data_IF_049659417948
#
_entry.id   IF_049659417948
#
_cell.length_a   1.000
_cell.length_b   1.000
_cell.length_c   1.000
_cell.angle_alpha   90.00
_cell.angle_beta   90.00
_cell.angle_gamma   90.00
#
_symmetry.space_group_name_H-M   'P 1'
#
loop_
_entity.id
_entity.type
_entity.pdbx_description
1 polymer ?
#
# COMPACT_ATOMS: atom_id res chain seq x y z
N UNK A 1 7.02 -1.66 14.09
CA UNK A 1 6.55 -2.53 13.38
C UNK A 1 8.31 -3.06 12.57
N UNK A 2 8.74 -4.45 12.16
CA UNK A 2 9.65 -4.69 12.05
C UNK A 2 9.47 -6.50 10.63
N UNK A 3 9.75 -6.33 9.34
CA UNK A 3 8.88 -7.33 8.40
C UNK A 3 10.05 -7.34 7.81
N UNK A 4 10.45 -8.85 7.35
CA UNK A 4 11.21 -9.36 6.40
C UNK A 4 10.36 -9.82 4.68
N UNK A 5 10.61 -9.47 3.68
CA UNK A 5 9.66 -9.85 2.80
C UNK A 5 10.78 -9.90 1.37
N UNK A 6 10.06 -10.95 0.67
CA UNK A 6 10.90 -10.87 -0.50
C UNK A 6 10.53 -9.29 -1.23
N UNK A 7 12.12 -9.09 -2.13
CA UNK A 7 11.77 -8.27 -2.95
C UNK A 7 10.29 -8.10 -4.17
N UNK A 8 10.36 -9.36 -4.95
CA UNK A 8 10.10 -9.45 -5.63
C UNK A 8 7.90 -9.54 -5.43
N UNK A 9 7.87 -10.15 -4.42
CA UNK A 9 5.96 -10.23 -3.78
C UNK A 9 6.34 -9.19 -3.31
N UNK A 10 6.98 -7.86 -2.84
CA UNK A 10 6.84 -6.71 -2.19
C UNK A 10 6.14 -5.94 -3.23
N UNK A 11 7.10 -5.92 -4.58
CA UNK A 11 6.79 -4.95 -5.18
C UNK A 11 5.59 -5.56 -6.30
N UNK A 12 5.54 -6.74 -6.19
CA UNK A 12 4.01 -6.97 -6.93
C UNK A 12 2.90 -6.65 -6.20
N UNK A 13 3.06 -6.86 -5.04
CA UNK A 13 1.88 -6.15 -4.08
C UNK A 13 1.70 -4.53 -4.14
N UNK A 14 3.13 -3.89 -3.78
CA UNK A 14 3.12 -2.49 -4.56
C UNK A 14 2.29 -1.67 -5.63
N UNK A 15 2.55 -2.63 -6.96
CA UNK A 15 2.36 -2.18 -8.06
C UNK A 15 1.07 -2.59 -8.54
N UNK A 16 -0.01 -3.02 -7.49
CA UNK A 16 -1.36 -3.70 -7.72
C UNK A 16 -2.47 -2.01 -7.00
N UNK A 17 -1.38 -1.12 -5.83
CA UNK A 17 -2.23 -0.62 -4.96
C UNK A 17 -1.58 0.75 -5.27
N UNK A 18 -0.32 0.89 -5.88
CA UNK A 18 -0.10 2.48 -6.62
C UNK A 18 -0.95 2.87 -7.53
N UNK A 19 -1.76 1.70 -8.53
CA UNK A 19 -2.10 2.43 -9.68
C UNK A 19 -3.58 3.41 -9.30
N UNK A 20 -4.05 3.23 -8.31
CA UNK A 20 -5.55 3.98 -7.03
C UNK A 20 -4.96 5.65 -6.57
N UNK A 21 -3.40 5.69 -6.31
CA UNK A 21 -3.04 6.80 -6.00
C UNK A 21 -2.96 7.85 -6.96
N UNK A 22 -3.76 8.86 -7.03
CA UNK A 22 -4.07 9.95 -7.85
C UNK A 22 -2.89 11.25 -7.70
N UNK A 23 -2.17 11.29 -8.78
CA UNK A 23 -0.55 12.00 -8.61
C UNK A 23 -1.11 13.60 -8.33
N UNK A 24 -2.16 13.73 -8.81
CA UNK A 24 -2.46 15.29 -8.22
C UNK A 24 -3.77 15.35 -7.04
N UNK A 25 -3.87 14.41 -6.15
CA UNK A 25 -4.04 14.97 -5.11
C UNK A 25 -3.72 15.81 -4.06
N UNK A 26 -4.73 16.40 -3.75
CA UNK A 26 -4.21 17.45 -2.80
C UNK A 26 -4.21 17.12 -1.28
N UNK A 27 -4.54 16.31 -0.73
CA UNK A 27 -4.86 15.76 0.45
C UNK A 27 -3.46 14.88 0.54
N UNK A 28 -2.44 15.12 1.48
CA UNK A 28 -1.38 14.26 1.40
C UNK A 28 -1.25 13.22 1.50
N UNK A 29 -1.94 12.80 2.81
CA UNK A 29 -2.28 11.14 3.16
C UNK A 29 -2.38 10.35 2.19
N UNK A 30 -3.12 10.47 1.50
CA UNK A 30 -3.76 9.63 0.13
C UNK A 30 -2.70 9.47 -0.79
N UNK A 31 -1.63 9.86 -1.12
CA UNK A 31 -0.53 9.68 -1.70
C UNK A 31 0.31 8.47 -1.17
N UNK A 32 -0.11 8.26 0.38
CA UNK A 32 0.75 7.15 0.77
C UNK A 32 0.38 5.76 0.59
N UNK A 33 0.88 4.62 0.91
CA UNK A 33 0.56 3.41 0.77
C UNK A 33 -0.19 2.54 2.54
N UNK A 34 -0.92 2.52 3.41
CA UNK A 34 -1.45 1.74 4.10
C UNK A 34 -0.70 0.53 4.00
N UNK A 35 0.48 0.24 5.11
CA UNK A 35 1.14 -1.37 5.29
C UNK A 35 0.52 -1.74 7.13
N UNK A 36 -0.33 -2.67 7.07
CA UNK A 36 -0.88 -3.77 8.17
C UNK A 36 -0.03 -4.91 8.04
N UNK A 37 0.79 -5.13 9.12
CA UNK A 37 1.10 -6.51 9.32
C UNK A 37 -0.34 -6.95 10.01
N UNK A 38 -0.80 -7.99 9.71
CA UNK A 38 -1.95 -9.04 10.13
C UNK A 38 -1.25 -9.98 11.21
N UNK A 39 -2.72 -10.61 12.16
CA UNK A 39 -2.63 -11.52 12.82
C UNK A 39 -2.55 -12.92 12.06
N UNK A 40 -2.25 -12.90 11.34
CA UNK A 40 -2.25 -14.25 10.88
C UNK A 40 0.00 -14.13 9.81
N UNK A 41 0.04 -13.00 10.20
CA UNK A 41 1.92 -13.16 9.86
C UNK A 41 1.73 -12.63 8.71
N UNK A 42 0.35 -12.09 7.64
CA UNK A 42 0.87 -11.49 6.60
C UNK A 42 1.33 -9.60 6.81
N UNK A 43 1.58 -9.23 5.59
CA UNK A 43 1.29 -7.85 4.84
C UNK A 43 0.34 -6.99 4.52
N UNK A 44 -0.74 -6.64 5.00
CA UNK A 44 -1.74 -5.89 4.13
C UNK A 44 -1.37 -5.13 3.48
N UNK A 45 -1.36 -4.20 2.26
CA UNK A 45 -1.09 -3.00 1.21
C UNK A 45 -2.73 -2.63 1.09
N UNK A 46 -3.03 -1.37 1.53
CA UNK A 46 -4.24 -0.38 0.64
C UNK A 46 -3.62 0.98 0.53
N UNK A 47 -4.70 1.33 -0.26
CA UNK A 47 -4.54 3.13 -1.36
C UNK A 47 -6.11 3.28 -1.16
N UNK A 48 -6.00 4.63 -1.42
CA UNK A 48 -7.63 4.98 -1.85
C UNK A 48 -7.59 6.53 -2.32
N UNK A 49 -8.01 6.60 -3.08
CA UNK A 49 -8.51 7.97 -3.62
C UNK A 49 -9.82 8.59 -3.24
N UNK A 50 -10.65 7.73 -2.53
CA UNK A 50 -11.82 8.00 -1.86
C UNK A 50 -13.04 7.96 -2.74
N UNK A 51 -13.18 7.56 -4.14
CA UNK A 51 -13.75 7.43 -4.83
C UNK A 51 -14.21 5.74 -5.25
N UNK A 52 -13.68 5.43 -5.28
CA UNK A 52 -13.38 3.77 -5.61
C UNK A 52 -13.85 2.91 -4.40
#
# INVERSE_FOLDING_TARGET
MKATIERATLLKGLSHVQSVVERRNTIPILSNVLIEATAEGGLKLMATDLDL
#
